data_IF_576717521069
#
_entry.id   IF_576717521069
#
_cell.length_a   1.000
_cell.length_b   1.000
_cell.length_c   1.000
_cell.angle_alpha   90.00
_cell.angle_beta   90.00
_cell.angle_gamma   90.00
#
_symmetry.space_group_name_H-M   'P 1'
#
loop_
_entity.id
_entity.type
_entity.pdbx_description
1 polymer ?
#
# COMPACT_ATOMS: atom_id res chain seq x y z
N UNK A 1 -2.26 24.09 18.67
CA UNK A 1 -2.94 24.51 19.93
C UNK A 1 -2.74 22.99 21.10
N UNK A 2 -2.06 23.55 21.95
CA UNK A 2 -1.63 22.71 23.10
C UNK A 2 -2.94 22.41 24.17
N UNK A 3 -4.05 21.71 23.90
CA UNK A 3 -5.11 21.45 24.74
C UNK A 3 -5.11 20.44 25.74
N UNK A 4 -3.66 19.80 26.19
CA UNK A 4 -3.21 18.26 27.04
C UNK A 4 -4.29 17.02 26.86
N UNK A 5 -4.93 16.91 25.75
CA UNK A 5 -5.36 15.89 25.40
C UNK A 5 -4.67 14.54 25.20
N UNK A 6 -4.72 13.52 25.71
CA UNK A 6 -3.66 12.72 26.53
C UNK A 6 -3.01 12.11 24.54
N UNK A 7 -2.06 12.26 24.21
CA UNK A 7 -1.86 12.24 22.91
C UNK A 7 -1.58 9.92 22.91
N UNK A 8 -1.43 9.41 23.70
CA UNK A 8 -0.62 8.12 23.82
C UNK A 8 -1.05 7.98 25.56
N UNK A 9 -2.01 6.64 25.47
CA UNK A 9 -2.35 5.80 26.94
C UNK A 9 -1.15 4.27 26.53
N UNK A 10 0.18 4.34 27.09
CA UNK A 10 0.50 2.74 27.06
C UNK A 10 0.88 1.69 28.17
N UNK A 11 -0.05 0.51 28.09
CA UNK A 11 -0.11 0.40 29.04
C UNK A 11 0.96 -0.19 29.72
N UNK A 12 2.17 -0.61 28.57
CA UNK A 12 3.03 -1.36 29.61
C UNK A 12 4.48 -1.03 28.07
N UNK A 13 5.80 -0.65 28.22
CA UNK A 13 6.87 0.01 27.64
C UNK A 13 7.87 -1.00 27.83
N UNK A 14 8.10 -1.57 27.60
CA UNK A 14 9.75 -2.56 28.08
C UNK A 14 10.94 -2.17 26.49
N UNK A 15 11.93 -2.30 27.62
CA UNK A 15 13.85 -1.92 26.49
C UNK A 15 14.44 -3.17 27.48
N UNK A 16 14.66 -3.46 25.87
CA UNK A 16 16.54 -4.05 25.79
C UNK A 16 17.52 -3.40 25.74
N UNK A 17 18.40 -3.37 26.60
CA UNK A 17 19.82 -2.98 26.96
C UNK A 17 21.16 -3.83 26.63
N UNK A 18 22.26 -2.97 25.97
CA UNK A 18 22.86 -4.35 26.04
C UNK A 18 23.81 -4.14 26.85
N UNK A 19 24.67 -5.00 27.70
CA UNK A 19 25.13 -5.41 29.09
C UNK A 19 26.83 -4.51 28.92
N UNK A 20 27.30 -5.00 27.79
CA UNK A 20 28.77 -4.87 27.44
C UNK A 20 28.80 -2.96 27.40
N UNK A 21 27.85 -2.25 26.63
CA UNK A 21 28.23 -0.65 26.65
C UNK A 21 27.70 -0.43 28.01
N UNK A 22 27.11 -1.01 29.01
CA UNK A 22 26.63 -0.51 29.89
C UNK A 22 27.98 -0.53 31.55
N UNK A 23 28.29 -1.15 31.15
CA UNK A 23 29.98 -1.66 31.80
C UNK A 23 30.88 -0.32 31.81
N UNK A 24 30.61 0.49 30.48
CA UNK A 24 31.18 1.41 29.91
C UNK A 24 30.01 2.90 30.01
N UNK A 25 29.24 2.56 31.04
CA UNK A 25 28.42 3.78 31.49
C UNK A 25 27.33 4.66 30.06
N UNK A 26 27.70 3.56 29.09
CA UNK A 26 26.91 4.01 27.47
C UNK A 26 25.72 3.39 28.08
N UNK A 27 24.51 3.56 27.68
CA UNK A 27 23.49 3.04 27.42
C UNK A 27 22.93 2.88 26.00
N UNK A 28 23.02 1.47 25.69
CA UNK A 28 22.30 1.56 24.29
C UNK A 28 21.16 0.92 24.01
N UNK A 29 19.76 0.91 23.70
CA UNK A 29 18.72 0.39 23.41
C UNK A 29 18.92 -0.87 22.41
N UNK A 30 18.40 -2.24 22.32
CA UNK A 30 18.54 -3.27 21.51
C UNK A 30 17.45 -3.46 20.99
N UNK A 31 16.30 -3.33 22.19
CA UNK A 31 15.07 -3.55 21.55
C UNK A 31 13.71 -2.78 22.53
N UNK A 32 12.62 -2.75 21.51
CA UNK A 32 11.28 -1.90 22.19
C UNK A 32 10.03 -2.83 22.02
N UNK A 33 9.46 -2.74 23.01
CA UNK A 33 8.38 -3.64 23.52
C UNK A 33 7.33 -2.68 23.44
N UNK A 34 6.24 -2.74 22.92
CA UNK A 34 5.21 -1.93 23.29
C UNK A 34 3.71 -2.78 23.18
N UNK A 35 3.06 -2.18 24.73
CA UNK A 35 1.90 -3.80 25.20
C UNK A 35 0.53 -2.67 25.23
N UNK A 36 -0.23 -3.09 24.84
CA UNK A 36 -1.61 -2.84 25.76
C UNK A 36 -2.15 -1.33 25.68
N UNK A 37 -1.70 -0.85 24.62
CA UNK A 37 -1.67 1.06 24.19
C UNK A 37 -2.57 1.48 23.16
N UNK A 38 -3.11 2.75 23.37
CA UNK A 38 -3.87 3.44 22.38
C UNK A 38 -3.50 4.35 21.85
N UNK A 39 -2.95 4.97 20.60
CA UNK A 39 -2.43 6.20 20.16
C UNK A 39 -3.77 6.51 19.03
N UNK A 40 -3.49 8.00 19.78
CA UNK A 40 -5.11 8.71 18.77
C UNK A 40 -3.40 9.67 17.87
N UNK A 41 -4.32 9.36 16.37
CA UNK A 41 -3.38 9.82 15.40
C UNK A 41 -3.43 10.84 14.93
N UNK A 42 -4.70 11.66 15.40
CA UNK A 42 -5.12 12.62 15.32
C UNK A 42 -4.38 13.81 16.14
N UNK A 43 -3.52 13.34 16.87
CA UNK A 43 -2.74 13.87 18.07
C UNK A 43 -1.22 14.33 17.61
N UNK A 44 -1.09 12.97 16.48
CA UNK A 44 0.50 13.06 15.54
C UNK A 44 0.78 13.78 14.59
N UNK A 45 1.72 14.55 14.50
CA UNK A 45 2.01 15.42 13.49
C UNK A 45 1.49 15.32 12.04
N UNK A 46 1.05 14.22 11.15
CA UNK A 46 0.85 14.02 10.36
C UNK A 46 -0.68 14.40 9.42
N UNK A 47 -1.13 15.17 10.15
CA UNK A 47 -2.83 15.62 9.52
C UNK A 47 -2.61 16.27 8.32
N UNK A 48 -1.54 16.31 6.68
CA UNK A 48 -1.56 16.97 5.61
C UNK A 48 -2.15 16.05 4.40
N UNK A 49 -2.36 16.83 3.06
CA UNK A 49 -2.66 16.13 2.08
C UNK A 49 -1.38 15.21 1.73
N UNK A 50 -1.32 13.93 2.37
CA UNK A 50 -0.10 12.77 1.36
C UNK A 50 0.19 12.96 0.31
N UNK A 51 -0.92 13.09 -0.61
CA UNK A 51 -1.04 13.20 -2.22
C UNK A 51 -0.39 14.11 -2.59
N UNK A 52 -0.37 15.24 -1.97
CA UNK A 52 0.34 16.69 -2.32
C UNK A 52 1.77 16.38 -3.18
N UNK A 53 2.79 15.61 -2.05
CA UNK A 53 3.44 15.31 -2.42
C UNK A 53 4.17 14.33 -4.36
N UNK A 54 3.21 13.88 -4.13
CA UNK A 54 2.62 12.96 -5.47
C UNK A 54 2.12 13.67 -6.63
N UNK A 55 1.82 14.79 -6.70
CA UNK A 55 1.06 15.44 -7.57
C UNK A 55 2.15 16.09 -8.64
N UNK A 56 1.88 16.50 -9.34
CA UNK A 56 2.35 17.26 -10.90
C UNK A 56 1.56 18.85 -10.40
N UNK A 57 2.05 19.39 -10.81
CA UNK A 57 1.84 21.24 -11.10
C UNK A 57 0.64 20.90 -11.53
N UNK A 58 -0.05 20.12 -12.42
CA UNK A 58 -1.47 20.23 -13.10
C UNK A 58 -2.63 19.31 -11.76
N UNK A 59 -1.80 18.98 -10.58
CA UNK A 59 -2.50 18.01 -9.36
C UNK A 59 -2.70 16.96 -9.78
N UNK A 60 -2.40 16.45 -11.12
CA UNK A 60 -2.50 14.76 -11.35
C UNK A 60 -1.48 13.56 -10.55
N UNK A 61 -1.60 12.95 -10.17
CA UNK A 61 -0.72 11.76 -10.17
C UNK A 61 0.53 11.74 -10.83
N UNK A 62 1.85 11.98 -10.53
CA UNK A 62 3.39 11.94 -11.51
C UNK A 62 3.68 10.57 -10.72
N UNK A 63 3.95 9.78 -12.19
CA UNK A 63 4.10 8.95 -11.90
C UNK A 63 5.82 8.76 -11.47
N UNK A 64 6.69 9.34 -12.07
CA UNK A 64 8.13 9.25 -11.45
C UNK A 64 7.91 10.10 -9.90
N UNK A 65 7.61 10.91 -9.60
CA UNK A 65 7.13 11.14 -8.15
C UNK A 65 6.82 10.14 -7.08
N UNK A 66 6.04 9.15 -7.53
CA UNK A 66 5.59 8.36 -6.96
C UNK A 66 6.33 7.44 -6.61
N UNK A 67 7.17 7.23 -7.94
CA UNK A 67 8.76 6.06 -7.37
C UNK A 67 9.45 6.71 -6.80
N UNK A 68 9.91 7.58 -6.87
CA UNK A 68 11.01 8.54 -5.72
C UNK A 68 10.28 8.41 -4.48
N UNK A 69 9.29 8.84 -4.22
CA UNK A 69 8.59 9.12 -2.79
C UNK A 69 8.72 7.68 -1.95
N UNK A 70 8.53 6.92 -2.54
CA UNK A 70 7.88 5.22 -2.14
C UNK A 70 9.83 4.88 -1.46
N UNK A 71 10.81 5.10 -2.47
CA UNK A 71 12.06 4.85 -2.57
C UNK A 71 12.68 5.48 -1.21
N UNK A 72 12.41 6.91 -1.02
CA UNK A 72 12.70 7.99 -0.04
C UNK A 72 12.23 7.80 0.96
N UNK A 73 10.81 7.39 1.15
CA UNK A 73 10.04 6.70 2.38
C UNK A 73 10.89 5.34 2.65
N UNK A 74 11.27 4.80 2.09
CA UNK A 74 11.94 3.66 2.49
C UNK A 74 12.91 3.60 3.27
N UNK A 75 13.82 4.50 1.99
CA UNK A 75 15.21 5.06 2.80
C UNK A 75 15.43 5.56 4.51
N UNK A 76 14.29 6.25 4.57
CA UNK A 76 13.92 7.20 5.81
C UNK A 76 13.90 6.04 6.87
N UNK A 77 12.87 5.05 6.60
CA UNK A 77 12.42 4.02 7.24
C UNK A 77 13.73 3.03 8.07
N UNK A 78 14.68 2.87 6.78
CA UNK A 78 15.81 2.36 7.14
C UNK A 78 17.18 2.95 7.40
N UNK A 79 17.10 4.26 7.20
CA UNK A 79 18.00 4.99 8.22
C UNK A 79 17.59 5.46 9.81
N UNK A 80 16.32 5.40 10.08
CA UNK A 80 15.51 5.60 11.55
C UNK A 80 16.12 4.12 12.62
N UNK A 81 16.25 2.69 11.14
CA UNK A 81 16.44 1.82 12.73
C UNK A 81 17.38 1.95 12.24
N UNK A 82 18.70 1.82 11.64
CA UNK A 82 19.86 2.08 11.59
C UNK A 82 20.72 3.43 12.62
N UNK A 83 20.05 4.55 13.02
CA UNK A 83 20.65 5.33 13.70
C UNK A 83 20.32 5.06 15.27
N UNK A 84 19.21 4.96 15.42
CA UNK A 84 18.29 4.55 16.98
C UNK A 84 19.44 2.99 17.40
N UNK A 85 20.15 2.75 16.24
CA UNK A 85 20.62 1.12 17.16
C UNK A 85 19.68 -0.21 17.65
N UNK A 86 18.83 0.00 17.20
CA UNK A 86 17.33 -0.28 17.35
C UNK A 86 17.27 -1.80 16.87
N UNK A 87 17.67 -2.86 16.66
CA UNK A 87 17.63 -4.05 16.74
C UNK A 87 15.97 -4.87 16.04
N UNK A 88 14.91 -4.16 17.36
CA UNK A 88 13.87 -4.90 17.15
C UNK A 88 12.90 -3.97 17.67
N UNK A 89 11.93 -3.56 17.28
CA UNK A 89 10.94 -3.28 17.69
C UNK A 89 9.42 -4.32 17.53
N UNK A 90 8.49 -4.35 18.80
CA UNK A 90 7.58 -4.90 18.96
C UNK A 90 6.22 -4.23 19.72
N UNK A 91 5.46 -3.94 18.72
CA UNK A 91 4.13 -3.64 18.84
C UNK A 91 2.75 -5.16 19.71
N UNK A 92 2.09 -4.88 20.52
CA UNK A 92 1.08 -6.29 21.14
C UNK A 92 -0.08 -5.61 21.04
N UNK A 93 -0.95 -5.95 20.84
CA UNK A 93 -2.44 -5.44 21.69
C UNK A 93 -2.67 -3.75 21.31
N UNK A 94 -2.25 -3.11 20.28
CA UNK A 94 -1.96 -1.63 19.71
C UNK A 94 -2.92 -1.21 19.16
N UNK A 95 -4.31 -0.36 19.97
CA UNK A 95 -5.71 0.75 19.24
C UNK A 95 -5.05 1.76 19.11
N UNK A 96 -4.74 1.75 17.53
CA UNK A 96 -4.93 3.30 16.89
C UNK A 96 -6.34 3.77 16.51
N UNK A 97 -6.48 5.20 16.85
CA UNK A 97 -7.82 5.55 16.90
C UNK A 97 -7.44 6.75 15.67
N UNK A 98 -8.21 6.58 14.39
CA UNK A 98 -8.20 7.58 13.29
C UNK A 98 -8.44 8.39 14.14
N UNK A 99 -8.86 10.18 13.15
CA UNK A 99 -9.10 11.07 13.45
C UNK A 99 -10.68 10.49 13.01
N UNK A 100 -11.92 11.51 13.80
CA UNK A 100 -12.90 11.14 13.83
C UNK A 100 -14.03 11.43 12.30
N UNK A 101 -12.98 12.18 11.51
CA UNK A 101 -13.38 12.70 10.17
C UNK A 101 -13.03 11.25 8.98
N UNK A 102 -12.69 9.97 9.52
CA UNK A 102 -12.34 9.04 8.34
C UNK A 102 -13.26 7.74 8.39
N UNK A 103 -12.80 7.37 7.19
CA UNK A 103 -14.10 6.04 7.29
C UNK A 103 -13.77 4.63 7.87
N UNK A 104 -12.47 5.20 8.42
CA UNK A 104 -11.63 4.06 9.40
C UNK A 104 -12.35 4.54 10.90
N UNK A 105 -12.82 4.07 11.31
CA UNK A 105 -13.66 3.80 13.06
C UNK A 105 -12.06 3.43 13.96
N UNK A 106 -11.75 2.03 14.04
CA UNK A 106 -10.21 1.81 14.30
C UNK A 106 -9.44 0.69 14.07
N UNK A 107 -8.27 0.66 14.25
CA UNK A 107 -7.05 0.05 13.31
C UNK A 107 -6.63 -1.00 14.85
N UNK A 108 -6.71 -2.25 14.91
CA UNK A 108 -6.49 -2.62 16.14
C UNK A 108 -5.53 -3.53 15.91
N UNK A 109 -4.11 -3.68 16.10
CA UNK A 109 -2.60 -4.24 15.71
C UNK A 109 -2.82 -5.42 17.23
N UNK A 110 -2.58 -6.41 16.61
CA UNK A 110 -2.73 -7.56 17.41
C UNK A 110 -1.19 -7.97 17.88
N UNK A 111 0.04 -8.20 16.69
CA UNK A 111 0.89 -8.10 16.87
C UNK A 111 1.97 -7.43 15.90
N UNK A 112 2.85 -6.86 16.24
CA UNK A 112 3.54 -6.07 14.76
C UNK A 112 5.25 -6.13 15.33
N UNK A 113 6.51 -6.61 14.25
CA UNK A 113 7.48 -6.58 14.44
C UNK A 113 8.38 -5.82 13.34
N UNK A 114 9.21 -4.59 13.66
CA UNK A 114 9.88 -4.22 13.15
C UNK A 114 11.40 -5.22 13.19
N UNK A 115 12.22 -5.32 12.15
CA UNK A 115 13.79 -6.15 12.85
C UNK A 115 14.58 -5.78 12.15
N UNK A 116 15.89 -5.34 12.18
CA UNK A 116 16.78 -5.66 11.30
C UNK A 116 17.37 -6.68 10.60
N UNK A 117 17.58 -6.50 9.45
CA UNK A 117 17.46 -8.15 8.93
C UNK A 117 19.06 -8.21 8.48
N UNK A 118 19.72 -7.24 8.08
CA UNK A 118 21.42 -7.35 8.21
C UNK A 118 22.21 -5.74 8.11
N UNK A 119 23.08 -5.70 7.76
CA UNK A 119 23.84 -4.26 7.15
C UNK A 119 23.02 -3.62 6.14
N UNK A 120 21.99 -2.72 6.34
CA UNK A 120 21.12 -2.45 5.55
C UNK A 120 19.83 -3.05 5.12
N UNK A 121 19.47 -3.88 5.76
CA UNK A 121 18.30 -4.77 5.96
C UNK A 121 17.28 -4.34 6.83
N UNK A 122 15.83 -4.57 6.25
CA UNK A 122 14.83 -4.56 7.36
C UNK A 122 13.84 -5.26 6.90
N UNK A 123 12.52 -5.86 8.03
CA UNK A 123 12.17 -6.66 7.91
C UNK A 123 10.63 -5.96 9.08
N UNK A 124 9.67 -6.13 8.30
CA UNK A 124 8.17 -5.69 9.00
C UNK A 124 7.11 -6.55 8.53
N UNK A 125 6.08 -7.12 9.72
CA UNK A 125 5.15 -7.98 9.88
C UNK A 125 4.44 -7.21 10.69
N UNK A 126 3.22 -7.23 10.59
CA UNK A 126 1.88 -6.93 11.27
C UNK A 126 0.61 -8.01 10.72
N UNK A 127 0.03 -8.24 12.25
CA UNK A 127 -1.39 -8.81 12.35
C UNK A 127 -1.90 -7.79 13.19
N UNK A 128 -3.08 -7.58 11.96
CA UNK A 128 -3.91 -5.84 12.60
C UNK A 128 -5.62 -6.41 12.26
N UNK A 129 -6.44 -5.64 12.71
CA UNK A 129 -7.87 -5.39 12.26
C UNK A 129 -8.11 -4.33 12.04
N UNK A 130 -8.79 -4.57 10.68
CA UNK A 130 -9.37 -2.60 10.75
C UNK A 130 -11.11 -2.67 10.72
N UNK A 131 -12.05 -2.44 10.83
CA UNK A 131 -13.21 -2.02 11.42
C UNK A 131 -13.69 -3.61 11.46
N UNK A 132 -13.16 -4.64 12.30
CA UNK A 132 -13.14 -6.20 12.29
C UNK A 132 -12.86 -7.02 11.30
N UNK A 133 -12.06 -6.54 10.02
CA UNK A 133 -11.45 -6.91 8.71
C UNK A 133 -9.89 -7.22 9.18
N UNK A 134 -9.96 -8.71 8.72
CA UNK A 134 -8.48 -8.89 9.39
C UNK A 134 -6.99 -8.48 8.69
N UNK A 135 -6.24 -8.04 8.67
CA UNK A 135 -5.12 -7.37 7.83
C UNK A 135 -3.83 -7.88 8.48
N UNK A 136 -3.11 -8.46 7.12
CA UNK A 136 -1.87 -9.09 7.49
C UNK A 136 -0.93 -8.08 6.53
N UNK A 137 0.22 -7.67 7.50
CA UNK A 137 1.23 -7.13 6.06
C UNK A 137 2.41 -7.89 6.86
N UNK A 138 3.11 -7.93 5.52
CA UNK A 138 4.57 -8.56 5.62
C UNK A 138 5.44 -7.50 4.88
N UNK A 139 6.74 -7.24 5.34
CA UNK A 139 7.24 -6.45 4.38
C UNK A 139 8.56 -6.29 4.59
N UNK A 140 10.04 -6.25 3.38
CA UNK A 140 11.35 -6.24 3.33
C UNK A 140 11.64 -5.17 2.31
N UNK A 141 13.01 -4.53 3.03
CA UNK A 141 13.57 -3.67 2.31
C UNK A 141 14.84 -3.85 2.44
N UNK A 142 16.16 -3.62 1.34
CA UNK A 142 17.53 -4.54 1.65
C UNK A 142 17.82 -2.84 0.81
N UNK A 143 18.96 -2.49 1.05
CA UNK A 143 20.44 -1.11 0.44
C UNK A 143 21.24 -2.13 0.47
N UNK A 144 22.06 -1.17 -0.65
CA UNK A 144 23.56 -1.20 -0.29
C UNK A 144 23.86 -0.02 0.38
N UNK A 145 25.14 -0.90 1.47
CA UNK A 145 25.50 0.12 2.55
C UNK A 145 26.52 0.97 2.00
N UNK A 146 26.70 1.06 0.94
CA UNK A 146 27.91 2.06 0.30
C UNK A 146 26.94 3.56 -0.61
N UNK A 147 26.30 2.80 -1.41
CA UNK A 147 25.61 3.94 -1.95
C UNK A 147 24.16 4.03 -1.59
N UNK A 148 23.79 4.02 -0.39
CA UNK A 148 22.58 3.87 0.65
C UNK A 148 20.99 3.29 -0.67
N UNK A 149 21.26 3.44 -1.89
CA UNK A 149 20.64 2.80 -2.64
C UNK A 149 19.46 1.29 -2.31
N UNK A 150 18.18 1.73 -2.01
CA UNK A 150 17.26 0.78 -2.14
C UNK A 150 17.85 -0.67 -3.41
N UNK A 151 18.04 -1.33 -2.90
CA UNK A 151 18.33 -2.63 -3.99
C UNK A 151 17.48 -3.96 -3.94
N UNK A 152 16.81 -4.22 -2.98
CA UNK A 152 15.46 -4.64 -2.80
C UNK A 152 14.08 -4.22 -1.88
N UNK A 153 12.88 -3.98 -2.57
CA UNK A 153 11.46 -3.86 -2.04
C UNK A 153 11.21 -5.00 -1.87
N UNK A 154 10.14 -5.66 -1.21
CA UNK A 154 9.01 -6.62 -1.31
C UNK A 154 8.06 -6.54 -0.37
N UNK A 155 6.87 -5.79 -0.23
CA UNK A 155 6.04 -5.71 0.53
C UNK A 155 4.29 -6.28 -0.24
N UNK A 156 3.57 -7.13 1.02
CA UNK A 156 2.12 -7.74 0.76
C UNK A 156 1.07 -7.18 2.11
N UNK A 157 0.14 -7.14 1.59
CA UNK A 157 -0.98 -6.66 2.26
C UNK A 157 -1.93 -7.63 1.80
N UNK A 158 -2.82 -8.02 2.91
CA UNK A 158 -3.52 -9.39 2.91
C UNK A 158 -4.78 -8.53 3.55
N UNK A 159 -5.63 -8.14 3.40
CA UNK A 159 -7.26 -8.06 3.36
C UNK A 159 -8.32 -8.97 3.36
N UNK A 160 -8.38 -9.35 4.82
CA UNK A 160 -9.91 -10.54 4.97
C UNK A 160 -11.12 -10.17 4.13
N UNK A 161 -11.76 -10.55 3.81
CA UNK A 161 -13.29 -10.37 2.97
C UNK A 161 -14.23 -10.05 4.34
N UNK A 162 -14.91 -9.12 4.50
CA UNK A 162 -16.16 -9.18 5.15
C UNK A 162 -17.04 -9.83 5.62
N UNK A 163 -17.76 -10.47 6.55
CA UNK A 163 -18.98 -11.21 6.44
C UNK A 163 -19.94 -10.17 6.36
N UNK A 164 -20.88 -11.23 5.09
CA UNK A 164 -21.93 -10.36 4.21
C UNK A 164 -23.00 -9.55 5.27
N UNK A 165 -23.46 -9.66 6.36
CA UNK A 165 -23.69 -9.01 7.47
C UNK A 165 -23.49 -7.80 7.79
N UNK A 166 -22.39 -7.42 7.60
CA UNK A 166 -21.80 -5.90 7.34
C UNK A 166 -21.56 -5.14 6.11
N UNK A 167 -22.44 -5.60 5.09
CA UNK A 167 -22.10 -4.92 3.93
C UNK A 167 -22.64 -3.15 3.48
N UNK A 168 -21.45 -2.82 3.31
CA UNK A 168 -21.37 -1.00 3.57
C UNK A 168 -22.95 -0.97 1.89
N UNK A 169 -23.55 0.30 2.15
CA UNK A 169 -23.88 0.90 0.78
C UNK A 169 -23.06 1.06 -0.23
N UNK A 170 -23.30 0.21 -1.10
CA UNK A 170 -22.44 0.41 -2.62
C UNK A 170 -22.10 -1.00 -3.20
N UNK A 171 -22.19 -2.09 -2.12
CA UNK A 171 -21.80 -3.85 -2.25
C UNK A 171 -20.83 -4.09 -1.38
N UNK A 172 -20.70 -5.28 -1.22
CA UNK A 172 -19.43 -6.03 -0.61
C UNK A 172 -17.80 -6.06 -0.77
N UNK A 173 -17.04 -5.65 -0.88
CA UNK A 173 -15.56 -5.98 -1.30
C UNK A 173 -14.91 -6.76 -0.33
N UNK A 174 -15.03 -8.17 -1.30
CA UNK A 174 -14.03 -9.16 -1.17
C UNK A 174 -12.65 -9.58 -0.60
N UNK A 175 -12.13 -10.22 -0.18
CA UNK A 175 -10.43 -9.97 -0.05
C UNK A 175 -9.87 -9.81 -1.02
N UNK A 176 -9.16 -8.66 -0.35
CA UNK A 176 -7.57 -8.23 -1.54
C UNK A 176 -6.40 -8.32 -0.78
N UNK A 177 -5.71 -8.52 -2.18
CA UNK A 177 -4.47 -9.07 -1.78
C UNK A 177 -3.24 -7.98 -2.68
N UNK A 178 -2.57 -7.50 -1.91
CA UNK A 178 -1.93 -6.04 -2.55
C UNK A 178 -0.23 -6.70 -2.41
N UNK A 179 0.89 -6.39 -3.60
CA UNK A 179 1.58 -7.13 -3.20
C UNK A 179 2.22 -5.74 -3.98
N UNK A 180 3.32 -5.50 -3.33
CA UNK A 180 4.43 -4.46 -3.99
C UNK A 180 5.90 -4.85 -4.50
N UNK A 181 6.79 -4.62 -5.35
CA UNK A 181 8.00 -5.02 -5.37
C UNK A 181 8.71 -4.00 -5.93
N UNK A 182 10.35 -4.26 -5.88
CA UNK A 182 11.01 -2.89 -6.85
C UNK A 182 12.31 -3.00 -5.65
N UNK A 183 12.95 -1.58 -7.12
CA UNK A 183 14.45 -1.73 -6.48
C UNK A 183 14.92 -0.05 -7.31
N UNK A 184 15.56 0.54 -7.00
CA UNK A 184 16.59 1.81 -7.24
C UNK A 184 17.50 1.52 -8.24
N UNK A 185 17.66 1.86 -9.53
CA UNK A 185 17.96 2.05 -10.68
C UNK A 185 20.03 2.10 -10.01
N UNK A 186 20.67 1.80 -10.88
CA UNK A 186 22.60 1.88 -11.18
C UNK A 186 22.88 1.82 -12.53
N UNK A 187 23.60 2.87 -12.23
CA UNK A 187 24.29 2.49 -13.64
C UNK A 187 23.15 3.52 -14.72
N UNK A 188 23.10 2.61 -15.88
CA UNK A 188 22.04 3.22 -17.25
C UNK A 188 20.57 2.44 -16.92
N UNK A 189 20.15 1.56 -15.84
CA UNK A 189 19.13 0.89 -15.29
C UNK A 189 18.61 2.02 -14.85
N UNK A 190 16.96 2.11 -15.11
CA UNK A 190 15.94 3.40 -14.68
C UNK A 190 15.62 2.16 -13.09
N UNK A 191 15.18 3.26 -12.06
CA UNK A 191 14.73 2.76 -11.26
C UNK A 191 13.05 1.88 -11.44
N UNK A 192 12.78 0.72 -10.88
CA UNK A 192 11.27 -0.06 -11.02
C UNK A 192 10.75 -0.13 -10.01
N UNK A 193 9.62 -0.04 -9.65
CA UNK A 193 8.39 -0.29 -9.03
C UNK A 193 7.30 -1.46 -9.55
N UNK A 194 6.85 -2.72 -9.19
CA UNK A 194 5.71 -3.66 -9.77
C UNK A 194 4.84 -3.65 -8.43
N UNK A 195 3.58 -3.68 -8.75
CA UNK A 195 2.50 -3.95 -8.41
C UNK A 195 1.31 -5.17 -8.47
N UNK A 196 1.01 -5.88 -7.74
CA UNK A 196 0.17 -6.47 -8.17
C UNK A 196 -1.38 -6.73 -7.24
N UNK A 197 -2.65 -6.42 -7.69
CA UNK A 197 -3.41 -6.25 -6.69
C UNK A 197 -4.74 -6.89 -6.87
N UNK A 198 -5.42 -7.79 -6.37
CA UNK A 198 -6.00 -8.75 -6.47
C UNK A 198 -7.32 -8.25 -5.54
N UNK A 199 -8.50 -8.47 -6.19
CA UNK A 199 -10.15 -8.33 -5.24
C UNK A 199 -10.43 -10.02 -6.06
N UNK A 200 -10.90 -10.55 -4.45
CA UNK A 200 -11.36 -11.87 -5.04
C UNK A 200 -13.03 -12.16 -3.99
N UNK A 201 -14.08 -12.31 -4.63
CA UNK A 201 -15.56 -12.16 -4.36
C UNK A 201 -16.13 -10.97 -3.79
N UNK A 202 -15.72 -9.96 -4.65
CA UNK A 202 -16.21 -8.57 -4.90
C UNK A 202 -18.24 -8.76 -5.23
N UNK A 203 -18.74 -7.92 -4.50
CA UNK A 203 -19.99 -8.05 -4.78
C UNK A 203 -20.59 -6.27 -5.22
N UNK A 204 -20.47 -5.99 -6.52
CA UNK A 204 -20.72 -4.41 -6.20
C UNK A 204 -22.26 -3.80 -6.69
N UNK A 205 -22.72 -2.96 -5.95
CA UNK A 205 -24.26 -2.40 -6.17
C UNK A 205 -24.64 -2.08 -7.37
N UNK A 206 -25.09 -2.22 -8.43
CA UNK A 206 -25.48 -1.48 -9.25
C UNK A 206 -26.45 -0.67 -9.19
N UNK A 207 -27.09 -0.53 -8.08
CA UNK A 207 -29.02 -0.22 -7.96
C UNK A 207 -29.82 -0.69 -8.27
N UNK A 208 -30.72 -0.36 -9.17
CA UNK A 208 -31.64 -0.71 -10.28
C UNK A 208 -31.20 -1.56 -10.94
N UNK A 209 -29.75 -2.27 -11.04
CA UNK A 209 -29.38 -3.01 -12.12
C UNK A 209 -29.00 -4.07 -11.06
N UNK A 210 -28.75 -4.51 -9.78
CA UNK A 210 -28.95 -5.14 -9.60
C UNK A 210 -27.59 -5.69 -8.76
N UNK A 211 -27.04 -6.55 -8.15
CA UNK A 211 -25.76 -6.97 -7.50
C UNK A 211 -24.88 -7.42 -9.02
N UNK A 212 -23.53 -7.44 -8.87
CA UNK A 212 -22.95 -7.66 -9.71
C UNK A 212 -21.62 -8.29 -9.50
N UNK A 213 -21.51 -10.06 -9.03
CA UNK A 213 -20.24 -10.46 -8.28
C UNK A 213 -18.96 -10.24 -9.79
N UNK A 214 -17.99 -9.44 -9.31
CA UNK A 214 -17.02 -9.32 -10.04
C UNK A 214 -15.51 -9.74 -9.01
N UNK A 215 -14.53 -9.54 -9.54
CA UNK A 215 -12.86 -10.82 -9.31
C UNK A 215 -12.21 -9.57 -10.48
N UNK A 216 -11.12 -9.06 -9.72
CA UNK A 216 -10.51 -8.13 -10.15
C UNK A 216 -8.89 -8.39 -9.93
N UNK A 217 -8.17 -8.80 -11.13
CA UNK A 217 -6.73 -8.97 -11.02
C UNK A 217 -6.06 -7.76 -11.87
N UNK A 218 -4.76 -7.32 -10.92
CA UNK A 218 -3.91 -6.36 -11.77
C UNK A 218 -2.66 -6.27 -11.66
N UNK A 219 -1.74 -6.41 -12.34
CA UNK A 219 0.05 -6.08 -12.51
C UNK A 219 -0.45 -5.15 -13.59
N UNK A 220 1.04 -4.36 -12.76
CA UNK A 220 1.04 -2.98 -13.13
C UNK A 220 2.64 -2.55 -13.39
N UNK A 221 3.35 -2.09 -13.43
CA UNK A 221 4.59 -1.67 -13.39
C UNK A 221 5.06 0.36 -13.90
N UNK A 222 5.84 0.41 -12.92
CA UNK A 222 6.44 1.79 -13.07
C UNK A 222 8.10 1.53 -13.42
N UNK A 223 8.39 2.11 -14.10
CA UNK A 223 9.79 2.59 -14.41
C UNK A 223 9.99 3.86 -14.52
N UNK A 224 10.97 4.41 -13.24
CA UNK A 224 10.84 5.97 -13.36
C UNK A 224 11.80 6.29 -14.28
N UNK A 225 11.16 7.74 -15.21
CA UNK A 225 11.54 8.70 -16.70
C UNK A 225 10.16 7.63 -17.60
N UNK A 226 9.42 7.01 -17.56
CA UNK A 226 8.25 6.41 -18.45
C UNK A 226 7.26 7.28 -18.63
N UNK A 227 7.11 8.50 -17.05
CA UNK A 227 6.30 9.03 -17.12
C UNK A 227 4.53 8.78 -16.96
N UNK A 228 4.45 7.10 -16.71
CA UNK A 228 2.92 6.47 -17.07
C UNK A 228 3.77 5.03 -16.25
N UNK A 229 2.53 4.74 -15.82
CA UNK A 229 1.86 3.60 -15.49
C UNK A 229 2.00 2.33 -16.56
N UNK A 230 2.42 1.14 -16.79
CA UNK A 230 2.17 0.21 -17.39
C UNK A 230 1.41 -0.35 -16.95
N UNK A 231 0.54 -0.65 -17.51
CA UNK A 231 -0.61 -2.03 -17.05
C UNK A 231 -0.01 -3.43 -17.50
N UNK A 232 0.68 -4.46 -16.93
CA UNK A 232 1.12 -5.32 -17.78
C UNK A 232 -0.44 -6.47 -18.00
N UNK A 233 -1.12 -6.28 -16.67
CA UNK A 233 -2.17 -7.00 -16.99
C UNK A 233 -3.37 -6.06 -16.39
N UNK A 234 -4.84 -6.21 -16.89
CA UNK A 234 -5.79 -6.22 -15.62
C UNK A 234 -6.92 -7.22 -16.53
N UNK A 235 -7.48 -7.69 -15.34
CA UNK A 235 -8.39 -8.83 -15.78
C UNK A 235 -9.87 -9.03 -14.83
N UNK A 236 -10.52 -8.84 -15.07
CA UNK A 236 -12.05 -8.79 -14.59
C UNK A 236 -12.87 -9.81 -14.89
N UNK A 237 -13.08 -10.32 -14.12
CA UNK A 237 -13.91 -11.29 -14.22
C UNK A 237 -15.06 -11.77 -13.41
N UNK A 238 -16.81 -11.78 -14.45
CA UNK A 238 -17.70 -11.31 -13.94
C UNK A 238 -18.84 -12.49 -14.56
N UNK A 239 -19.12 -13.45 -13.75
CA UNK A 239 -20.00 -14.71 -13.99
C UNK A 239 -19.53 -15.31 -14.88
N UNK A 240 -19.53 -15.47 -15.78
CA UNK A 240 -19.02 -16.59 -17.22
C UNK A 240 -18.29 -15.80 -18.22
N UNK A 241 -18.23 -14.14 -17.86
CA UNK A 241 -17.32 -13.30 -18.87
C UNK A 241 -15.64 -13.12 -17.89
N UNK A 242 -15.20 -13.08 -19.14
CA UNK A 242 -13.60 -12.88 -18.37
C UNK A 242 -13.15 -11.35 -19.54
N UNK A 243 -12.60 -10.36 -18.69
CA UNK A 243 -12.51 -9.07 -19.56
C UNK A 243 -10.79 -8.57 -19.41
N UNK A 244 -10.10 -9.02 -20.33
CA UNK A 244 -8.29 -8.57 -19.86
C UNK A 244 -7.84 -7.86 -20.92
N UNK A 245 -7.14 -7.05 -20.30
CA UNK A 245 -6.77 -5.70 -20.82
C UNK A 245 -4.93 -5.64 -20.53
N UNK A 246 -4.49 -5.02 -21.44
CA UNK A 246 -2.88 -4.61 -21.34
C UNK A 246 -2.79 -3.36 -21.75
N UNK A 247 -1.66 -2.13 -21.28
CA UNK A 247 -1.53 -0.98 -21.85
C UNK A 247 -1.03 -0.17 -20.92
N UNK A 248 -1.59 0.95 -20.81
CA UNK A 248 -0.90 2.02 -19.89
C UNK A 248 -1.36 2.93 -19.42
N UNK A 249 -1.01 3.97 -18.02
CA UNK A 249 -1.41 5.07 -17.80
C UNK A 249 -0.39 6.36 -17.46
N UNK A 250 -0.97 7.22 -17.99
CA UNK A 250 -0.65 8.44 -17.29
C UNK A 250 -0.79 9.65 -17.58
N UNK A 251 -0.47 10.76 -17.14
CA UNK A 251 -0.50 12.37 -17.40
C UNK A 251 -0.58 12.83 -18.70
N UNK A 252 -1.75 13.47 -19.02
CA UNK A 252 -2.13 13.43 -20.67
C UNK A 252 -1.12 14.70 -20.93
N UNK A 253 -0.15 14.66 -21.80
CA UNK A 253 0.85 15.73 -21.73
C UNK A 253 -0.23 17.16 -21.79
N UNK A 254 0.23 18.50 -21.34
CA UNK A 254 -0.24 19.59 -21.90
C UNK A 254 -0.08 19.77 -23.45
N UNK A 255 -1.05 20.46 -24.14
CA UNK A 255 -0.99 21.28 -25.50
C UNK A 255 -0.71 22.50 -26.01
N UNK A 256 -1.04 23.11 -24.90
CA UNK A 256 -0.91 24.46 -24.50
C UNK A 256 -1.74 25.40 -25.04
N UNK A 257 -3.02 24.81 -25.27
CA UNK A 257 -3.91 24.96 -25.26
C UNK A 257 -4.53 25.69 -24.17
N UNK A 258 -5.23 27.02 -24.24
CA UNK A 258 -5.90 27.50 -23.77
C UNK A 258 -7.24 26.99 -22.49
N UNK A 259 -7.05 26.96 -21.29
CA UNK A 259 -8.50 26.11 -20.49
C UNK A 259 -8.49 24.60 -20.55
N UNK A 260 -7.28 24.36 -21.44
CA UNK A 260 -7.05 22.66 -21.25
C UNK A 260 -7.43 22.27 -19.55
N UNK A 261 -8.41 20.92 -19.81
CA UNK A 261 -8.39 20.51 -18.10
C UNK A 261 -7.32 19.22 -18.02
N UNK A 262 -6.77 19.60 -16.34
CA UNK A 262 -5.65 17.59 -16.62
C UNK A 262 -6.68 16.92 -16.55
N UNK A 263 -5.82 15.90 -17.49
CA UNK A 263 -6.68 15.02 -17.59
C UNK A 263 -5.90 13.41 -17.87
N UNK A 264 -5.71 12.01 -17.49
CA UNK A 264 -5.16 11.47 -17.42
C UNK A 264 -5.64 10.71 -19.12
N UNK A 265 -4.34 9.79 -19.50
CA UNK A 265 -4.52 9.36 -21.00
C UNK A 265 -4.05 7.49 -20.55
N UNK A 266 -5.45 6.92 -21.21
CA UNK A 266 -5.62 5.76 -20.97
C UNK A 266 -5.67 5.14 -22.47
N UNK A 267 -4.64 4.05 -22.79
CA UNK A 267 -3.92 3.94 -23.77
C UNK A 267 -4.12 1.81 -23.22
N UNK A 268 -5.63 1.20 -23.52
CA UNK A 268 -5.59 -0.13 -23.38
C UNK A 268 -6.18 -1.05 -24.33
N UNK A 269 -5.22 -1.95 -24.55
CA UNK A 269 -6.15 -3.11 -25.52
C UNK A 269 -6.39 -4.14 -24.67
N UNK A 270 -7.30 -4.47 -25.88
CA UNK A 270 -7.86 -6.21 -25.09
C UNK A 270 -7.89 -7.50 -26.19
N UNK A 271 -6.89 -8.34 -26.31
CA UNK A 271 -6.65 -8.91 -26.87
C UNK A 271 -7.17 -10.76 -26.73
N UNK A 272 -7.94 -10.59 -25.61
CA UNK A 272 -8.36 -12.13 -24.49
C UNK A 272 -9.72 -12.45 -24.39
N UNK A 273 -10.73 -10.98 -24.71
CA UNK A 273 -11.64 -10.76 -23.28
C UNK A 273 -13.13 -11.58 -24.15
N UNK A 274 -13.55 -12.25 -23.22
CA UNK A 274 -14.60 -13.24 -23.58
C UNK A 274 -15.65 -12.65 -22.80
N UNK A 275 -16.79 -12.47 -23.42
CA UNK A 275 -18.32 -12.61 -22.62
C UNK A 275 -19.23 -13.45 -22.97
N UNK A 276 -19.61 -13.86 -21.92
CA UNK A 276 -20.87 -14.81 -21.64
C UNK A 276 -21.91 -13.92 -20.74
N UNK A 277 -23.00 -13.96 -20.41
CA UNK A 277 -23.79 -13.47 -19.38
C UNK A 277 -24.55 -15.15 -18.77
N UNK A 278 -24.27 -14.45 -17.86
CA UNK A 278 -24.62 -15.51 -16.64
C UNK A 278 -25.94 -16.20 -17.12
N UNK A 279 -27.16 -15.27 -17.33
CA UNK A 279 -28.40 -16.10 -17.95
C UNK A 279 -28.35 -16.62 -19.14
N UNK A 280 -27.59 -16.47 -20.28
CA UNK A 280 -27.14 -17.12 -21.38
C UNK A 280 -26.44 -18.69 -21.18
N UNK A 281 -27.18 -19.29 -22.11
CA UNK A 281 -26.81 -20.96 -22.46
C UNK A 281 -25.34 -20.80 -23.46
N UNK A 282 -25.70 -19.57 -24.56
CA UNK A 282 -25.01 -19.77 -25.46
C UNK A 282 -23.09 -19.65 -25.08
N UNK A 283 -22.30 -20.39 -25.65
CA UNK A 283 -21.36 -20.10 -25.96
C UNK A 283 -20.42 -19.24 -25.43
N UNK A 284 -19.41 -18.85 -24.83
CA UNK A 284 -18.67 -17.02 -24.71
C UNK A 284 -18.06 -16.80 -26.37
N UNK A 285 -18.62 -15.56 -26.39
CA UNK A 285 -17.88 -14.73 -27.34
C UNK A 285 -16.86 -13.93 -27.25
N UNK A 286 -15.95 -14.41 -28.27
CA UNK A 286 -14.42 -13.14 -28.03
C UNK A 286 -14.95 -12.49 -28.97
N UNK A 287 -14.01 -11.49 -27.89
CA UNK A 287 -13.85 -9.88 -28.51
C UNK A 287 -12.54 -9.33 -28.43
N UNK A 288 -12.12 -8.11 -29.30
CA UNK A 288 -10.76 -7.93 -29.17
C UNK A 288 -10.95 -6.14 -29.56
N UNK A 289 -10.59 -5.09 -28.26
CA UNK A 289 -10.84 -4.13 -28.34
C UNK A 289 -9.48 -3.15 -28.43
N UNK A 290 -9.46 -2.18 -29.17
CA UNK A 290 -7.99 -0.76 -29.32
C UNK A 290 -8.95 0.40 -29.20
#
# INVERSE_FOLDING_TARGET
TADGKPMADAGRVRFGVRLIPLLSGEVRLTSARISDARIVMSALPSGGDWTAALRNDDGLIDPDRLAATVFASIGHALDAVREEQMRRIELRNVDLVPPEAGLVRLVRIADATVAQSGPGGMEFSSDAAVDDRALTIAASASRDTTTRRVTALDASVEIAQVDEAAAAPGGTLGAIALKLAGSEGSGENASRLTASLSFAGSVLDLGSRGMLPADVDLAATLVAGAKKVQVDRLQVRTGRSTFEFAGSIGPKPATGTAGEEPSYRYDLTSDGSTLAPSESSEPALDFIAR
#
